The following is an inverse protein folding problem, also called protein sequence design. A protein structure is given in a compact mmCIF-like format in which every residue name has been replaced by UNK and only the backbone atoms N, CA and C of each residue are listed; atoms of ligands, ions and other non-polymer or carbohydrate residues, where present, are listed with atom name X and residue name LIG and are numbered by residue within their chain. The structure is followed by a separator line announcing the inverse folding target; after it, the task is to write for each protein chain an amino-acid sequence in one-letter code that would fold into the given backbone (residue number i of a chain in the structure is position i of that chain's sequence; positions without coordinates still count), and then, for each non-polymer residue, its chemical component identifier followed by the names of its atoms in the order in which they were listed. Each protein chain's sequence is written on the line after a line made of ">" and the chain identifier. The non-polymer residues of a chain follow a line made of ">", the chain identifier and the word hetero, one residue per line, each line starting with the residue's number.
data_IF_051596957278
#
_entry.id   IF_051596957278
#
_cell.length_a   1.000
_cell.length_b   1.000
_cell.length_c   1.000
_cell.angle_alpha   90.00
_cell.angle_beta   90.00
_cell.angle_gamma   90.00
#
_symmetry.space_group_name_H-M   'P 1'
#
loop_
_entity.id
_entity.type
_entity.pdbx_description
1 polymer ?
#
# COMPACT_ATOMS: atom_id res chain seq x y z
N UNK A 1 8.96 -21.55 -7.09
CA UNK A 1 8.11 -20.67 -6.40
C UNK A 1 7.77 -18.99 -7.28
N UNK A 2 6.72 -18.72 -7.79
CA UNK A 2 6.81 -17.66 -8.35
C UNK A 2 6.74 -16.82 -7.65
N UNK A 3 7.61 -15.71 -7.43
CA UNK A 3 7.98 -14.68 -6.40
C UNK A 3 7.10 -13.55 -6.38
N UNK A 4 6.86 -13.49 -7.95
CA UNK A 4 5.62 -12.67 -7.76
C UNK A 4 3.81 -12.64 -7.55
N UNK A 5 3.78 -13.73 -7.63
CA UNK A 5 2.43 -14.63 -7.11
C UNK A 5 2.43 -14.56 -5.48
N UNK A 6 3.66 -14.90 -5.01
CA UNK A 6 3.37 -14.30 -3.42
C UNK A 6 3.38 -13.26 -2.84
N UNK A 7 4.03 -12.76 -3.44
CA UNK A 7 4.08 -10.41 -3.06
C UNK A 7 2.84 -10.13 -3.69
N UNK A 8 1.77 -10.70 -4.71
CA UNK A 8 0.40 -9.98 -5.11
C UNK A 8 -0.54 -10.73 -3.67
N UNK A 9 -0.51 -11.94 -3.36
CA UNK A 9 -1.21 -12.20 -2.26
C UNK A 9 -0.71 -11.78 -0.72
N UNK A 10 0.53 -11.79 -0.70
CA UNK A 10 0.97 -10.32 0.61
C UNK A 10 0.37 -9.17 1.01
N UNK A 11 0.00 -8.46 0.02
CA UNK A 11 -0.48 -7.22 -0.62
C UNK A 11 -1.56 -7.04 -0.52
N UNK A 12 -2.36 -8.11 -1.19
CA UNK A 12 -4.16 -8.22 -0.51
C UNK A 12 -4.06 -8.84 0.39
N UNK A 13 -3.85 -9.68 1.22
CA UNK A 13 -3.89 -10.39 3.10
C UNK A 13 -3.77 -8.88 3.42
N UNK A 14 -2.75 -8.29 3.64
CA UNK A 14 -2.55 -7.20 3.91
C UNK A 14 -3.58 -5.68 3.84
N UNK A 15 -4.44 -5.51 2.57
CA UNK A 15 -5.36 -4.36 2.61
C UNK A 15 -6.66 -5.23 3.43
N UNK A 16 -6.94 -6.43 2.94
CA UNK A 16 -7.71 -6.98 3.92
C UNK A 16 -7.83 -7.01 5.18
N UNK A 17 -6.49 -7.09 5.91
CA UNK A 17 -6.51 -6.69 7.48
C UNK A 17 -6.80 -5.27 7.63
N UNK A 18 -6.25 -4.03 6.88
CA UNK A 18 -6.30 -3.10 7.38
C UNK A 18 -8.03 -2.76 7.04
N UNK A 19 -8.39 -3.32 5.64
CA UNK A 19 -10.00 -3.11 5.55
C UNK A 19 -10.70 -3.70 7.06
N UNK A 20 -10.31 -4.74 7.73
CA UNK A 20 -10.72 -4.99 8.74
C UNK A 20 -10.71 -4.58 10.09
N UNK A 21 -9.15 -3.65 10.05
CA UNK A 21 -8.98 -2.74 11.32
C UNK A 21 -10.04 -1.84 11.30
N UNK A 22 -9.59 -0.75 9.97
CA UNK A 22 -10.49 0.45 9.75
C UNK A 22 -12.41 0.28 9.69
N UNK A 23 -12.35 -1.44 9.57
CA UNK A 23 -14.12 -1.13 10.01
C UNK A 23 -14.04 -1.48 11.55
N UNK A 24 -13.56 -1.41 12.42
CA UNK A 24 -13.44 -1.82 13.66
C UNK A 24 -13.16 -0.34 14.14
N UNK A 25 -12.33 0.12 13.82
CA UNK A 25 -11.87 1.71 14.40
C UNK A 25 -13.35 2.13 13.88
N UNK A 26 -14.20 2.49 12.92
CA UNK A 26 -15.18 2.99 12.63
C UNK A 26 -16.52 3.05 13.67
N UNK A 27 -16.82 1.57 14.00
CA UNK A 27 -17.50 0.65 14.69
C UNK A 27 -17.32 1.46 16.04
N UNK A 28 -16.07 1.41 16.57
CA UNK A 28 -16.00 2.10 17.70
C UNK A 28 -16.06 3.44 17.77
N UNK A 29 -15.50 4.20 17.06
CA UNK A 29 -15.75 5.94 16.48
C UNK A 29 -17.53 6.44 16.64
N UNK A 30 -18.34 5.37 15.79
CA UNK A 30 -19.72 5.43 16.32
C UNK A 30 -19.83 5.07 17.17
N UNK A 31 -19.93 3.80 17.85
CA UNK A 31 -20.82 3.56 19.04
C UNK A 31 -20.32 4.12 20.27
N UNK A 32 -18.80 5.44 20.57
CA UNK A 32 -18.44 6.04 21.26
C UNK A 32 -19.53 7.45 21.13
N UNK A 33 -19.62 7.85 20.20
CA UNK A 33 -20.80 8.43 19.65
C UNK A 33 -22.16 8.92 19.86
N UNK A 34 -23.13 7.18 19.73
CA UNK A 34 -23.42 6.91 20.37
C UNK A 34 -24.37 6.90 21.78
N UNK A 35 -23.06 6.32 22.43
CA UNK A 35 -22.89 6.28 24.05
C UNK A 35 -23.14 7.68 24.46
N UNK A 36 -22.25 8.61 23.81
CA UNK A 36 -21.90 9.83 24.65
C UNK A 36 -23.55 10.97 24.35
N UNK A 37 -24.28 10.53 23.17
CA UNK A 37 -25.66 11.00 23.23
C UNK A 37 -26.70 10.56 24.60
N UNK A 38 -26.46 9.31 24.11
CA UNK A 38 -27.19 8.71 25.57
C UNK A 38 -27.14 8.80 27.03
N UNK A 39 -25.96 8.66 27.11
CA UNK A 39 -25.60 9.05 28.47
C UNK A 39 -25.24 10.79 28.47
N UNK A 40 -25.83 11.64 28.47
CA UNK A 40 -25.29 13.08 29.15
C UNK A 40 -24.39 13.51 30.02
N UNK A 41 -22.95 13.12 29.82
CA UNK A 41 -22.19 13.08 31.43
C UNK A 41 -22.18 14.49 31.50
N UNK A 42 -22.89 14.75 32.94
CA UNK A 42 -23.03 16.15 33.72
C UNK A 42 -21.25 16.64 33.96
N UNK A 43 -20.02 15.78 34.36
CA UNK A 43 -19.44 16.14 34.16
C UNK A 43 -18.37 16.88 32.87
N UNK A 44 -18.01 18.10 33.23
CA UNK A 44 -17.38 19.03 32.42
C UNK A 44 -16.29 18.79 31.65
N UNK A 45 -15.98 17.77 30.90
CA UNK A 45 -15.47 17.69 29.58
C UNK A 45 -15.34 18.30 28.76
N UNK A 46 -14.45 19.16 28.20
CA UNK A 46 -14.60 19.99 26.94
C UNK A 46 -14.54 19.15 25.94
N UNK A 47 -15.83 19.64 25.51
CA UNK A 47 -16.67 19.46 24.00
C UNK A 47 -15.85 19.57 23.11
N UNK A 48 -14.59 20.43 23.23
CA UNK A 48 -13.38 20.19 21.73
C UNK A 48 -12.96 19.10 21.93
N UNK A 49 -12.49 18.40 23.11
CA UNK A 49 -11.70 17.42 22.87
C UNK A 49 -12.24 15.92 22.53
N UNK A 50 -14.31 15.88 23.04
CA UNK A 50 -14.30 14.75 21.90
C UNK A 50 -14.86 15.28 20.60
N UNK A 51 -14.86 16.13 20.12
CA UNK A 51 -15.35 16.40 18.76
C UNK A 51 -13.69 16.10 17.77
N UNK A 52 -12.85 16.92 18.35
CA UNK A 52 -11.59 16.27 18.13
C UNK A 52 -11.51 14.91 17.81
N UNK A 53 -11.48 14.22 19.08
CA UNK A 53 -11.67 12.48 19.10
C UNK A 53 -11.85 11.97 17.52
N UNK A 54 -13.51 12.29 17.98
CA UNK A 54 -14.00 11.76 16.68
C UNK A 54 -13.47 12.36 15.61
N UNK A 55 -13.12 13.58 15.06
CA UNK A 55 -12.64 13.60 14.17
C UNK A 55 -11.49 13.21 13.01
N UNK A 56 -10.59 12.64 13.89
CA UNK A 56 -9.22 12.15 14.37
C UNK A 56 -9.03 10.63 14.15
N UNK A 57 -10.59 10.13 14.92
CA UNK A 57 -10.50 8.60 14.47
C UNK A 57 -11.30 8.59 13.54
N UNK A 58 -12.19 9.12 13.04
CA UNK A 58 -12.81 9.05 12.10
C UNK A 58 -12.39 9.03 10.45
N UNK A 59 -11.35 10.22 10.47
CA UNK A 59 -10.75 10.51 9.51
C UNK A 59 -9.52 9.34 9.06
N UNK A 60 -8.60 8.96 10.74
CA UNK A 60 -7.93 7.38 10.56
C UNK A 60 -8.56 6.07 9.67
N UNK A 61 -9.93 6.08 10.41
CA UNK A 61 -10.67 5.33 10.12
C UNK A 61 -10.80 4.92 8.74
N UNK A 62 -11.45 6.25 8.38
CA UNK A 62 -11.83 5.80 7.00
C UNK A 62 -10.98 5.95 5.84
N UNK A 63 -9.53 6.46 6.21
CA UNK A 63 -8.62 6.71 5.41
C UNK A 63 -7.80 5.00 5.46
N UNK A 64 -7.77 4.59 7.00
CA UNK A 64 -7.35 3.01 6.69
C UNK A 64 -8.25 2.14 5.53
N UNK A 65 -9.41 2.20 5.82
CA UNK A 65 -10.67 1.53 4.89
C UNK A 65 -10.26 1.85 3.89
N UNK A 66 -9.91 3.27 3.53
CA UNK A 66 -10.10 3.43 1.72
C UNK A 66 -8.31 2.87 1.32
N UNK A 67 -7.66 2.49 2.21
CA UNK A 67 -5.78 2.37 1.60
C UNK A 67 -6.49 0.55 1.84
N UNK A 68 -6.96 0.21 2.53
CA UNK A 68 -7.69 -1.13 2.67
C UNK A 68 -7.95 -1.89 1.37
N UNK A 69 -9.28 -1.26 1.11
CA UNK A 69 -9.86 -1.84 -0.03
C UNK A 69 -9.20 -1.10 -1.37
N UNK A 70 -8.59 -0.21 -1.60
CA UNK A 70 -7.07 -0.06 -2.62
C UNK A 70 -6.37 -1.32 -2.59
N UNK A 71 -5.65 -1.79 -1.65
CA UNK A 71 -4.88 -2.43 -1.55
C UNK A 71 -5.54 -4.29 -1.96
N UNK A 72 -7.01 -4.30 -1.51
CA UNK A 72 -7.33 -5.10 -2.26
C UNK A 72 -7.62 -5.13 -4.13
N UNK A 73 -8.54 -4.34 -4.14
CA UNK A 73 -8.91 -4.45 -5.47
C UNK A 73 -8.18 -3.76 -6.42
N UNK A 74 -7.08 -2.18 -6.13
CA UNK A 74 -6.71 -1.67 -6.79
C UNK A 74 -5.04 -1.77 -7.09
N UNK A 75 -4.61 -2.59 -6.08
CA UNK A 75 -3.09 -2.45 -5.70
C UNK A 75 -2.03 -3.02 -7.05
N UNK A 76 -2.96 -3.67 -8.59
CA UNK A 76 -1.98 -4.27 -9.55
C UNK A 76 -1.20 -2.79 -10.07
N UNK A 77 -1.36 -1.69 -9.90
CA UNK A 77 -0.70 -0.57 -10.19
C UNK A 77 0.67 -0.43 -9.42
N UNK A 78 0.40 -0.66 -8.12
CA UNK A 78 1.48 -0.35 -7.28
C UNK A 78 2.48 -1.56 -7.20
N UNK A 79 1.63 -2.37 -7.26
CA UNK A 79 2.55 -3.96 -7.79
C UNK A 79 3.20 -4.07 -8.84
N UNK A 80 3.12 -3.70 -9.75
CA UNK A 80 3.93 -3.06 -11.13
C UNK A 80 5.09 -1.65 -10.52
N UNK A 81 4.59 -0.86 -9.98
CA UNK A 81 5.57 -0.13 -9.39
C UNK A 81 6.63 -0.45 -8.91
N UNK A 82 6.19 -1.51 -7.45
CA UNK A 82 7.19 -2.05 -6.88
C UNK A 82 8.39 -2.97 -7.54
N UNK A 83 7.62 -3.76 -8.26
CA UNK A 83 8.00 -4.96 -8.82
C UNK A 83 9.31 -4.07 -10.02
N UNK A 84 8.99 -3.46 -10.11
CA UNK A 84 9.95 -2.48 -11.35
C UNK A 84 11.29 -2.17 -10.68
N UNK A 85 10.91 -1.81 -9.49
CA UNK A 85 12.44 -1.54 -8.69
C UNK A 85 13.17 -2.77 -8.11
N UNK A 86 12.37 -3.72 -7.70
CA UNK A 86 13.28 -4.61 -7.29
C UNK A 86 13.79 -5.91 -8.02
N UNK A 87 13.34 -6.26 -8.68
CA UNK A 87 13.01 -7.51 -9.82
C UNK A 87 13.69 -6.73 -11.35
N UNK A 88 14.55 -7.55 -11.80
CA UNK A 88 14.71 -7.49 -13.17
C UNK A 88 13.82 -8.08 -14.07
N UNK A 89 12.73 -7.20 -14.70
CA UNK A 89 11.20 -7.57 -14.74
C UNK A 89 11.27 -6.93 -16.83
N UNK A 90 10.75 -7.36 -17.39
CA UNK A 90 10.92 -6.31 -18.71
C UNK A 90 9.74 -5.66 -18.75
N UNK A 91 9.70 -4.01 -18.91
CA UNK A 91 8.70 -3.48 -18.46
C UNK A 91 7.47 -3.13 -19.64
N UNK A 92 7.46 -3.54 -20.89
CA UNK A 92 7.00 -4.18 -21.60
C UNK A 92 5.97 -5.57 -21.49
N UNK A 93 6.51 -6.56 -21.18
CA UNK A 93 5.49 -8.03 -21.27
C UNK A 93 5.78 -8.40 -19.96
N UNK A 94 6.43 -8.12 -18.57
CA UNK A 94 6.37 -8.46 -17.20
C UNK A 94 7.00 -9.89 -17.48
N UNK A 95 8.22 -10.24 -18.70
CA UNK A 95 8.82 -11.45 -18.72
C UNK A 95 10.26 -11.57 -17.38
N UNK A 96 10.40 -12.25 -16.74
CA UNK A 96 11.62 -12.07 -15.61
C UNK A 96 12.80 -12.19 -16.36
N UNK A 97 13.60 -11.65 -16.60
CA UNK A 97 15.05 -11.49 -16.74
C UNK A 97 15.97 -11.57 -16.30
N UNK A 98 15.59 -11.94 -14.83
CA UNK A 98 16.41 -12.99 -14.02
C UNK A 98 17.22 -13.74 -14.70
N UNK A 99 18.91 -13.76 -14.65
CA UNK A 99 19.71 -14.93 -15.30
C UNK A 99 19.92 -14.66 -16.99
N UNK A 100 19.10 -13.26 -17.77
CA UNK A 100 19.74 -13.30 -18.52
C UNK A 100 20.80 -12.00 -18.71
N UNK A 101 21.46 -12.10 -19.81
CA UNK A 101 22.52 -11.15 -19.89
C UNK A 101 21.85 -10.07 -19.74
N UNK A 102 22.97 -8.97 -19.19
CA UNK A 102 22.31 -7.76 -18.66
C UNK A 102 22.27 -6.41 -20.12
N UNK A 103 22.93 -7.17 -21.48
CA UNK A 103 22.94 -6.46 -22.41
C UNK A 103 21.96 -7.09 -23.90
N UNK A 104 21.58 -7.98 -23.47
CA UNK A 104 20.90 -8.65 -24.34
C UNK A 104 19.18 -8.19 -23.75
N UNK A 105 18.41 -7.94 -25.07
CA UNK A 105 17.00 -7.41 -24.79
C UNK A 105 16.22 -8.36 -24.09
N UNK A 106 15.12 -7.84 -24.00
CA UNK A 106 13.77 -9.35 -23.90
C UNK A 106 13.40 -10.19 -24.58
N UNK A 107 14.12 -11.43 -24.42
CA UNK A 107 14.15 -12.53 -25.07
C UNK A 107 12.29 -12.76 -25.58
N UNK A 108 11.31 -12.54 -24.65
CA UNK A 108 9.97 -12.67 -25.15
C UNK A 108 9.46 -11.61 -26.26
N UNK A 109 9.77 -10.44 -25.90
CA UNK A 109 9.17 -8.83 -26.99
C UNK A 109 10.53 -8.39 -27.52
N UNK A 110 11.74 -8.45 -27.05
CA UNK A 110 12.85 -8.05 -27.88
C UNK A 110 13.00 -6.51 -27.30
N UNK A 111 12.28 -6.07 -26.13
CA UNK A 111 12.84 -4.85 -25.62
C UNK A 111 13.75 -4.45 -25.05
N UNK A 112 14.64 -3.60 -25.36
CA UNK A 112 15.78 -3.71 -25.03
C UNK A 112 15.84 -3.06 -23.36
N UNK A 113 16.88 -3.42 -22.44
CA UNK A 113 16.87 -3.18 -20.83
C UNK A 113 17.62 -1.85 -20.75
N UNK A 114 16.74 -1.31 -20.15
CA UNK A 114 17.03 0.47 -20.12
C UNK A 114 18.40 0.41 -18.83
N UNK A 115 19.95 -0.30 -19.54
CA UNK A 115 20.89 -0.41 -18.21
C UNK A 115 20.91 0.93 -17.37
N UNK A 116 20.70 0.54 -16.39
CA UNK A 116 20.86 1.77 -15.38
C UNK A 116 21.99 1.92 -15.53
N UNK A 117 22.11 3.07 -15.99
CA UNK A 117 23.77 3.69 -15.66
C UNK A 117 24.19 3.80 -14.56
N UNK A 118 24.36 2.95 -13.86
CA UNK A 118 25.72 3.32 -12.72
C UNK A 118 26.65 4.23 -13.37
N UNK A 119 26.73 5.67 -13.70
CA UNK A 119 27.67 6.57 -13.78
C UNK A 119 28.67 6.18 -12.18
N UNK A 120 29.68 5.32 -12.72
CA UNK A 120 30.86 5.15 -11.65
C UNK A 120 31.20 6.82 -11.69
N UNK A 121 31.16 7.72 -10.80
CA UNK A 121 31.79 8.41 -10.54
C UNK A 121 33.47 8.09 -10.26
N UNK A 122 34.02 8.34 -11.63
CA UNK A 122 35.69 8.06 -11.79
C UNK A 122 36.56 8.14 -10.28
N UNK A 123 36.74 7.42 -10.01
CA UNK A 123 38.08 7.88 -8.80
C UNK A 123 39.59 8.09 -10.02
N UNK A 124 39.47 8.86 -10.35
CA UNK A 124 40.93 8.77 -10.73
C UNK A 124 42.22 9.16 -9.80
N UNK A 125 43.15 7.95 -10.00
CA UNK A 125 44.30 8.29 -9.58
C UNK A 125 45.14 9.01 -9.43
#
# INVERSE_FOLDING_TARGET
>A
MNERGWFTLAVRIFGLVLTGYGIVTLIQALSYSVYSYITPTTSGGNPGYNVWWFVNSGVAGALELGFGVYFVFGASWLINALCRQVVDWCVLCGYSLVGTARDSGCPECGHERRQRSTAQPGVSA
#
